data_IF_125465192256
#
_entry.id   IF_125465192256
#
_cell.length_a   1.000
_cell.length_b   1.000
_cell.length_c   1.000
_cell.angle_alpha   90.00
_cell.angle_beta   90.00
_cell.angle_gamma   90.00
#
_symmetry.space_group_name_H-M   'P 1'
#
loop_
_entity.id
_entity.type
_entity.pdbx_description
1 polymer ?
#
# COMPACT_ATOMS: atom_id res chain seq x y z
N UNK A 1 137.87 65.40 -60.51
CA UNK A 1 137.71 64.86 -58.75
C UNK A 1 136.24 64.93 -58.57
N UNK A 2 135.94 63.49 -58.20
CA UNK A 2 134.28 63.66 -57.90
C UNK A 2 134.04 64.35 -56.15
N UNK A 3 133.29 64.41 -56.03
CA UNK A 3 132.63 64.73 -54.79
C UNK A 3 132.77 63.34 -53.67
N UNK A 4 132.32 63.68 -52.31
CA UNK A 4 132.49 62.78 -51.26
C UNK A 4 132.03 61.54 -51.82
N UNK A 5 130.86 61.55 -52.30
CA UNK A 5 129.58 60.50 -52.40
C UNK A 5 129.57 59.82 -53.81
N UNK A 6 130.49 61.00 -54.60
CA UNK A 6 131.06 60.25 -56.37
C UNK A 6 131.67 59.05 -56.32
N UNK A 7 131.76 58.86 -57.27
CA UNK A 7 133.40 57.84 -57.78
C UNK A 7 133.16 58.27 -59.44
N UNK A 8 134.30 58.83 -60.12
CA UNK A 8 134.39 58.48 -61.26
C UNK A 8 134.82 56.94 -61.92
N UNK A 9 134.05 56.94 -63.12
CA UNK A 9 133.87 56.11 -63.93
C UNK A 9 134.22 56.60 -64.98
N UNK A 10 135.82 56.10 -65.33
CA UNK A 10 136.84 55.88 -66.53
C UNK A 10 136.43 54.58 -67.52
N UNK A 11 136.01 55.02 -68.46
CA UNK A 11 136.08 53.80 -69.71
C UNK A 11 137.30 54.22 -70.76
N UNK A 12 137.38 53.41 -71.55
CA UNK A 12 137.80 53.72 -72.78
C UNK A 12 139.62 53.79 -73.16
N UNK A 13 140.06 54.15 -73.95
CA UNK A 13 141.83 54.53 -74.25
C UNK A 13 142.62 53.74 -73.20
N UNK A 14 143.20 52.68 -73.20
CA UNK A 14 144.09 52.25 -72.24
C UNK A 14 143.29 52.00 -71.02
N UNK A 15 142.38 51.49 -70.85
CA UNK A 15 141.45 51.10 -69.75
C UNK A 15 140.81 49.48 -70.47
N UNK A 16 141.12 48.67 -69.69
CA UNK A 16 140.63 46.88 -70.53
C UNK A 16 139.08 47.06 -69.65
N UNK A 17 138.43 47.26 -68.77
CA UNK A 17 137.44 47.10 -68.32
C UNK A 17 136.45 48.51 -67.59
N UNK A 18 136.60 49.07 -66.14
CA UNK A 18 136.12 50.21 -65.89
C UNK A 18 137.06 50.18 -64.61
N UNK A 19 137.52 51.57 -64.87
CA UNK A 19 138.47 52.37 -62.97
C UNK A 19 137.61 53.05 -62.29
N UNK A 20 137.64 53.01 -61.26
CA UNK A 20 136.46 53.72 -60.16
C UNK A 20 137.50 54.65 -59.62
N UNK A 21 137.70 55.78 -60.13
CA UNK A 21 138.39 56.82 -58.84
C UNK A 21 137.76 57.82 -58.26
N UNK A 22 138.48 58.76 -57.56
CA UNK A 22 138.10 59.68 -56.89
C UNK A 22 138.71 61.26 -57.39
N UNK A 23 139.74 60.82 -57.83
CA UNK A 23 140.50 62.20 -58.59
C UNK A 23 141.42 61.08 -59.68
N UNK A 24 141.15 61.62 -60.96
CA UNK A 24 142.13 61.20 -62.08
C UNK A 24 142.20 61.60 -63.31
N UNK A 25 143.36 61.77 -63.45
CA UNK A 25 143.66 62.92 -65.25
C UNK A 25 142.76 61.81 -66.18
N UNK A 26 142.22 62.87 -66.96
CA UNK A 26 141.43 62.09 -68.08
C UNK A 26 142.49 62.23 -69.18
N UNK A 27 142.68 60.97 -70.03
CA UNK A 27 143.66 61.31 -71.13
C UNK A 27 142.42 61.62 -72.51
N UNK A 28 143.39 62.09 -73.76
CA UNK A 28 142.47 62.07 -74.86
C UNK A 28 141.80 60.46 -75.57
N UNK A 29 140.92 60.48 -75.67
CA UNK A 29 140.11 59.64 -75.52
C UNK A 29 139.37 58.44 -74.73
N UNK A 30 139.37 59.33 -73.75
CA UNK A 30 138.96 57.98 -72.33
C UNK A 30 137.15 58.83 -71.86
N UNK A 31 136.54 58.50 -71.73
CA UNK A 31 135.05 58.85 -71.06
C UNK A 31 134.91 58.96 -70.20
N UNK A 32 134.77 59.80 -68.90
CA UNK A 32 134.46 60.00 -67.73
C UNK A 32 132.57 59.97 -67.50
N UNK A 33 132.25 59.36 -66.50
CA UNK A 33 130.58 59.64 -66.07
C UNK A 33 131.20 59.33 -64.60
N UNK A 34 129.91 59.88 -63.88
CA UNK A 34 129.98 60.31 -62.19
C UNK A 34 128.71 59.15 -61.84
N UNK A 35 129.13 58.44 -60.95
CA UNK A 35 128.56 57.79 -60.05
C UNK A 35 128.02 57.97 -58.61
N UNK A 36 126.85 58.22 -58.51
CA UNK A 36 126.32 58.48 -56.97
C UNK A 36 126.19 57.46 -56.19
N UNK A 37 126.69 57.21 -54.88
CA UNK A 37 126.12 56.19 -53.72
C UNK A 37 125.79 56.54 -52.95
N UNK A 38 124.90 57.94 -52.88
CA UNK A 38 124.33 58.02 -51.70
C UNK A 38 123.17 56.60 -51.04
N UNK A 39 123.37 56.25 -49.77
CA UNK A 39 122.27 55.88 -49.35
C UNK A 39 120.84 56.24 -49.64
N UNK A 40 119.82 55.19 -50.11
CA UNK A 40 118.36 55.59 -49.64
C UNK A 40 117.56 55.14 -48.82
N UNK A 41 116.66 55.85 -47.80
CA UNK A 41 116.17 55.32 -46.65
C UNK A 41 114.75 54.52 -47.53
N UNK A 42 114.77 53.43 -47.04
CA UNK A 42 113.14 52.93 -47.18
C UNK A 42 112.05 52.59 -46.13
N UNK A 43 111.18 53.47 -46.06
CA UNK A 43 109.90 53.17 -45.05
C UNK A 43 109.23 52.16 -45.14
N UNK A 44 108.54 50.70 -44.08
CA UNK A 44 108.32 50.16 -44.28
C UNK A 44 107.17 50.11 -43.21
N UNK A 45 106.00 49.69 -43.41
CA UNK A 45 104.98 49.63 -42.22
C UNK A 45 104.07 48.24 -41.96
N UNK A 46 105.08 47.82 -41.20
CA UNK A 46 104.88 46.03 -40.90
C UNK A 46 103.62 45.88 -40.15
N UNK A 47 102.73 44.95 -40.67
CA UNK A 47 101.47 44.55 -39.79
C UNK A 47 102.10 43.82 -39.28
N UNK A 48 102.37 43.25 -37.47
CA UNK A 48 102.26 42.35 -36.79
C UNK A 48 101.21 42.08 -36.27
N UNK A 49 101.30 40.83 -35.52
CA UNK A 49 100.24 40.76 -34.56
C UNK A 49 101.15 39.40 -33.25
N UNK A 50 100.87 40.33 -32.20
CA UNK A 50 101.21 39.68 -30.79
C UNK A 50 100.73 38.18 -30.53
N UNK A 51 101.44 37.20 -29.92
CA UNK A 51 100.93 36.20 -29.38
C UNK A 51 99.43 35.78 -28.96
N UNK A 52 99.10 36.92 -28.19
CA UNK A 52 97.95 37.32 -27.65
C UNK A 52 96.66 38.51 -28.86
N UNK A 53 97.40 38.10 -29.93
CA UNK A 53 96.21 38.35 -31.04
C UNK A 53 96.23 40.07 -30.70
N UNK A 54 96.89 40.62 -30.42
CA UNK A 54 97.02 42.00 -30.46
C UNK A 54 97.72 42.40 -31.62
N UNK A 55 97.00 43.62 -32.52
CA UNK A 55 97.67 44.25 -33.98
C UNK A 55 98.41 45.46 -33.22
N UNK A 56 99.48 45.59 -34.09
CA UNK A 56 99.92 46.70 -34.28
C UNK A 56 101.16 46.92 -35.76
N UNK A 57 100.92 48.02 -35.63
CA UNK A 57 101.41 48.72 -36.74
C UNK A 57 103.25 49.32 -36.30
N UNK A 58 104.63 48.53 -36.89
CA UNK A 58 105.61 48.76 -36.57
C UNK A 58 106.26 49.52 -37.58
N UNK A 59 106.78 51.06 -38.12
CA UNK A 59 107.04 51.66 -38.59
C UNK A 59 108.60 51.75 -38.64
N UNK A 60 109.72 50.93 -39.59
CA UNK A 60 110.31 50.24 -39.63
C UNK A 60 111.32 51.23 -40.93
N UNK A 61 112.35 52.05 -40.22
CA UNK A 61 113.14 52.86 -41.47
C UNK A 61 114.28 52.10 -42.12
N UNK A 62 114.48 51.18 -42.79
CA UNK A 62 115.90 50.69 -43.43
C UNK A 62 116.78 51.77 -44.08
N UNK A 63 117.96 51.63 -44.13
CA UNK A 63 118.91 52.40 -44.66
C UNK A 63 119.91 51.98 -45.24
N UNK A 64 119.54 51.67 -46.79
CA UNK A 64 120.56 50.72 -47.89
C UNK A 64 121.56 51.65 -48.92
N UNK A 65 122.59 50.97 -48.86
CA UNK A 65 123.28 52.09 -49.21
C UNK A 65 124.31 50.77 -50.25
N UNK A 66 124.85 51.21 -51.05
CA UNK A 66 125.91 50.29 -51.29
C UNK A 66 127.35 49.78 -50.41
N UNK A 67 128.30 49.38 -50.02
CA UNK A 67 129.09 48.87 -49.43
C UNK A 67 130.26 49.64 -50.49
N UNK A 68 130.98 50.98 -49.72
CA UNK A 68 132.03 51.65 -50.46
C UNK A 68 133.58 51.09 -50.69
N UNK A 69 133.71 50.00 -49.72
CA UNK A 69 134.78 49.39 -49.15
C UNK A 69 135.15 47.79 -50.02
N UNK A 70 134.08 47.33 -50.98
CA UNK A 70 134.33 46.32 -51.70
C UNK A 70 134.07 46.66 -53.11
N UNK A 71 134.89 46.95 -54.09
CA UNK A 71 134.70 47.42 -55.26
C UNK A 71 134.44 46.43 -56.18
N UNK A 72 134.26 45.36 -56.19
CA UNK A 72 133.83 44.18 -56.30
C UNK A 72 132.14 44.07 -56.84
N UNK A 73 131.75 44.67 -55.47
CA UNK A 73 130.26 45.12 -55.19
C UNK A 73 129.92 46.46 -55.91
N UNK A 74 130.90 47.18 -56.23
CA UNK A 74 130.20 48.35 -56.98
C UNK A 74 130.05 48.08 -58.24
N UNK A 75 131.23 47.37 -59.32
CA UNK A 75 131.18 46.86 -60.24
C UNK A 75 129.71 45.98 -60.96
N UNK A 76 129.37 45.26 -60.13
CA UNK A 76 127.68 44.74 -60.28
C UNK A 76 126.72 45.37 -60.38
N UNK A 77 126.61 46.67 -60.33
CA UNK A 77 125.57 47.71 -60.24
C UNK A 77 125.06 48.20 -61.79
N UNK A 78 125.72 47.84 -62.19
CA UNK A 78 125.59 49.01 -64.15
C UNK A 78 125.49 47.49 -64.96
N UNK A 79 125.35 46.85 -64.93
CA UNK A 79 125.32 45.60 -66.26
C UNK A 79 124.29 44.74 -65.72
N UNK A 80 122.61 44.28 -65.78
CA UNK A 80 122.46 43.35 -66.31
C UNK A 80 121.33 43.23 -66.82
N UNK A 81 120.78 43.11 -68.45
CA UNK A 81 120.00 42.93 -69.33
C UNK A 81 118.90 41.48 -68.85
N UNK A 82 120.03 40.85 -68.44
CA UNK A 82 119.75 39.14 -68.36
C UNK A 82 118.90 38.67 -66.78
N UNK A 83 118.87 39.87 -65.60
CA UNK A 83 118.18 39.80 -64.71
C UNK A 83 116.93 40.41 -64.99
N UNK A 84 116.49 41.07 -65.45
CA UNK A 84 115.41 41.51 -65.72
C UNK A 84 114.64 40.50 -66.73
N UNK A 85 115.15 39.40 -67.47
CA UNK A 85 114.42 38.39 -68.06
C UNK A 85 113.98 37.17 -66.98
N UNK A 86 114.99 36.36 -65.84
CA UNK A 86 114.85 36.08 -64.67
C UNK A 86 113.99 36.34 -64.05
N UNK A 87 113.65 37.74 -62.76
CA UNK A 87 112.80 37.96 -62.52
C UNK A 87 111.09 38.44 -63.46
N UNK A 88 111.02 38.56 -64.64
CA UNK A 88 109.82 38.24 -65.23
C UNK A 88 109.54 37.13 -65.00
N UNK A 89 110.77 36.30 -65.85
CA UNK A 89 109.89 34.39 -65.45
C UNK A 89 109.48 33.85 -64.16
N UNK A 90 109.91 34.28 -63.39
CA UNK A 90 109.99 33.88 -61.93
C UNK A 90 108.47 34.81 -61.83
N UNK A 91 108.47 36.06 -62.09
CA UNK A 91 107.39 36.82 -61.80
C UNK A 91 106.08 36.31 -62.27
N UNK A 92 106.18 35.64 -63.38
CA UNK A 92 105.24 35.26 -64.12
C UNK A 92 104.61 33.60 -63.70
N UNK A 93 106.04 33.04 -63.52
CA UNK A 93 105.83 31.59 -62.78
C UNK A 93 105.02 31.45 -61.32
N UNK A 94 105.05 32.39 -60.93
CA UNK A 94 104.72 32.65 -59.23
C UNK A 94 103.25 33.18 -59.86
N UNK A 95 102.90 33.96 -60.34
CA UNK A 95 101.34 34.83 -61.17
C UNK A 95 100.70 33.56 -61.52
N UNK A 96 101.33 32.21 -61.95
CA UNK A 96 100.52 31.62 -62.58
C UNK A 96 100.05 30.44 -61.50
N UNK A 97 100.67 30.04 -60.47
CA UNK A 97 100.72 29.28 -59.19
C UNK A 97 99.93 29.89 -58.58
N UNK A 98 99.99 31.20 -58.26
CA UNK A 98 98.60 31.87 -57.57
C UNK A 98 97.30 31.92 -58.27
N UNK A 99 97.22 31.92 -59.00
CA UNK A 99 96.21 31.53 -60.23
C UNK A 99 95.03 30.62 -60.15
N UNK A 100 96.09 29.45 -60.12
CA UNK A 100 95.84 28.37 -60.08
C UNK A 100 95.37 27.82 -58.44
N UNK A 101 96.08 28.26 -57.39
CA UNK A 101 95.84 28.46 -55.96
C UNK A 101 94.44 28.74 -55.64
N UNK A 102 94.49 29.97 -56.02
CA UNK A 102 92.94 31.08 -56.05
C UNK A 102 91.75 30.30 -57.06
N UNK A 103 92.39 29.38 -58.08
CA UNK A 103 91.11 28.61 -58.89
C UNK A 103 90.35 27.37 -57.91
N UNK A 104 91.46 26.66 -57.38
CA UNK A 104 91.20 25.74 -56.71
C UNK A 104 90.20 25.76 -55.38
N UNK A 105 91.24 26.95 -55.15
CA UNK A 105 90.50 27.35 -53.66
C UNK A 105 88.91 28.36 -53.51
N UNK A 106 88.84 28.56 -54.59
CA UNK A 106 87.21 29.58 -54.88
C UNK A 106 86.62 27.73 -55.43
N UNK A 107 86.97 26.85 -56.53
CA UNK A 107 86.23 25.93 -56.54
C UNK A 107 86.06 24.79 -55.35
N UNK A 108 87.06 24.78 -54.52
CA UNK A 108 86.76 23.97 -53.00
C UNK A 108 85.51 25.14 -52.20
N UNK A 109 85.50 25.90 -51.99
CA UNK A 109 84.37 27.00 -51.40
C UNK A 109 83.10 26.88 -51.93
N UNK A 110 83.62 27.11 -53.36
CA UNK A 110 81.46 26.70 -54.43
C UNK A 110 81.31 25.71 -54.06
N UNK A 111 82.21 24.54 -53.96
CA UNK A 111 82.05 23.14 -54.00
C UNK A 111 81.05 22.93 -52.29
N UNK A 112 82.17 23.14 -51.48
CA UNK A 112 81.44 23.49 -50.15
C UNK A 112 80.78 24.28 -49.75
N UNK A 113 80.03 25.34 -50.32
CA UNK A 113 78.98 26.08 -50.59
C UNK A 113 77.81 25.67 -50.87
N UNK A 114 78.20 24.66 -52.55
CA UNK A 114 76.56 23.84 -52.70
C UNK A 114 76.62 22.71 -51.66
N UNK A 115 77.48 22.02 -51.13
CA UNK A 115 77.02 20.82 -50.35
C UNK A 115 76.21 21.04 -49.11
N UNK A 116 76.77 21.89 -48.66
CA UNK A 116 76.22 22.62 -47.49
C UNK A 116 74.58 22.84 -47.88
N UNK A 117 74.52 23.88 -48.70
CA UNK A 117 72.74 24.30 -49.43
C UNK A 117 72.44 22.54 -49.54
N UNK A 118 72.58 21.74 -49.97
CA UNK A 118 72.33 20.52 -51.02
C UNK A 118 71.87 19.59 -48.88
N UNK A 119 72.92 19.83 -48.31
CA UNK A 119 72.74 19.35 -46.79
C UNK A 119 71.23 19.63 -46.13
N UNK A 120 71.48 21.32 -46.08
CA UNK A 120 70.25 21.86 -45.35
C UNK A 120 68.63 21.47 -45.95
N UNK A 121 68.75 21.28 -47.36
CA UNK A 121 67.22 20.88 -47.96
C UNK A 121 67.36 19.76 -47.93
N UNK A 122 68.03 18.74 -48.16
CA UNK A 122 68.07 17.51 -47.16
C UNK A 122 67.50 17.40 -46.31
N UNK A 123 68.40 17.68 -44.92
CA UNK A 123 67.59 17.68 -43.65
C UNK A 123 66.23 18.42 -43.41
N UNK A 124 65.82 19.73 -44.17
CA UNK A 124 64.77 20.31 -44.00
C UNK A 124 63.54 19.41 -44.98
N UNK A 125 63.68 18.73 -45.80
CA UNK A 125 62.82 17.54 -46.25
C UNK A 125 62.78 16.22 -44.98
N UNK A 126 63.61 16.09 -44.46
CA UNK A 126 63.67 14.70 -43.29
C UNK A 126 62.82 15.24 -42.53
N UNK A 127 62.92 16.93 -41.94
CA UNK A 127 62.52 17.22 -40.87
C UNK A 127 60.83 17.28 -41.04
N UNK A 128 60.60 17.68 -42.18
CA UNK A 128 59.14 17.75 -42.84
C UNK A 128 58.45 16.40 -43.01
N UNK A 129 59.36 15.21 -43.48
CA UNK A 129 58.91 14.40 -43.30
C UNK A 129 58.42 13.63 -42.50
N UNK A 130 59.41 13.67 -41.22
CA UNK A 130 59.11 13.00 -39.46
C UNK A 130 57.98 13.57 -38.99
N UNK A 131 58.36 15.54 -39.30
CA UNK A 131 56.94 16.33 -38.98
C UNK A 131 55.49 15.60 -38.88
N UNK A 132 55.62 15.52 -40.30
CA UNK A 132 54.18 15.42 -41.02
C UNK A 132 53.88 13.65 -40.79
N UNK A 133 54.91 12.33 -40.42
CA UNK A 133 54.54 10.76 -39.70
C UNK A 133 54.23 11.21 -38.38
N UNK A 134 54.70 12.60 -37.54
CA UNK A 134 54.56 12.48 -36.24
C UNK A 134 52.86 13.25 -35.88
N UNK A 135 52.73 14.23 -37.05
CA UNK A 135 51.56 14.68 -37.11
C UNK A 135 50.37 13.51 -37.19
N UNK A 136 50.54 13.18 -38.11
CA UNK A 136 49.14 12.37 -38.90
C UNK A 136 49.39 10.95 -37.65
N UNK A 137 50.22 10.43 -36.95
CA UNK A 137 50.20 9.32 -36.08
C UNK A 137 49.84 10.03 -34.70
N UNK A 138 50.02 11.07 -34.16
CA UNK A 138 49.32 11.89 -33.18
C UNK A 138 48.00 12.17 -33.17
N UNK A 139 47.35 12.53 -34.16
CA UNK A 139 46.09 12.60 -35.14
C UNK A 139 45.46 11.15 -34.81
N UNK A 140 45.67 10.09 -35.54
CA UNK A 140 45.21 8.99 -35.30
C UNK A 140 44.97 8.51 -34.00
N UNK A 141 45.98 8.91 -33.02
CA UNK A 141 46.23 8.80 -31.24
C UNK A 141 45.05 8.72 -30.41
N UNK A 142 44.87 10.64 -31.14
CA UNK A 142 43.96 11.38 -30.51
C UNK A 142 42.92 11.37 -31.00
N UNK A 143 42.22 10.54 -31.94
CA UNK A 143 40.67 10.49 -32.83
C UNK A 143 40.73 8.96 -31.62
N UNK A 144 41.80 8.28 -32.03
CA UNK A 144 41.40 6.75 -31.19
C UNK A 144 41.16 6.76 -29.81
N UNK A 145 41.90 7.43 -28.91
CA UNK A 145 41.35 8.04 -27.51
C UNK A 145 39.93 8.64 -27.63
N UNK A 146 39.46 9.89 -28.19
CA UNK A 146 38.55 10.17 -28.30
C UNK A 146 37.04 8.96 -28.46
N UNK A 147 37.33 8.25 -29.51
CA UNK A 147 36.33 6.87 -29.76
C UNK A 147 36.51 6.30 -28.48
N UNK A 148 37.88 5.81 -27.77
CA UNK A 148 37.38 5.14 -26.85
C UNK A 148 36.75 5.85 -25.46
N UNK A 149 37.16 7.03 -25.00
CA UNK A 149 36.29 8.05 -24.01
C UNK A 149 34.56 7.77 -24.14
N UNK A 150 34.54 8.18 -25.82
CA UNK A 150 33.10 8.62 -26.07
C UNK A 150 32.29 7.17 -26.09
N UNK A 151 32.67 6.02 -26.38
CA UNK A 151 32.40 4.81 -26.01
C UNK A 151 32.32 4.73 -24.96
N UNK A 152 33.37 4.88 -23.87
CA UNK A 152 33.51 4.56 -22.49
C UNK A 152 32.12 5.28 -21.78
N UNK A 153 32.12 6.65 -22.22
CA UNK A 153 30.83 7.30 -21.67
C UNK A 153 29.48 6.97 -22.28
N UNK A 154 29.43 6.44 -23.59
CA UNK A 154 28.63 5.62 -24.05
C UNK A 154 28.03 4.72 -23.30
N UNK A 155 28.68 3.56 -22.80
CA UNK A 155 28.51 2.26 -22.39
C UNK A 155 28.08 2.56 -20.58
N UNK A 156 29.04 3.19 -19.98
CA UNK A 156 28.16 3.90 -18.54
C UNK A 156 27.00 4.65 -18.65
N UNK A 157 26.57 5.58 -19.73
CA UNK A 157 25.48 5.75 -19.38
C UNK A 157 24.15 5.11 -19.78
N UNK A 158 24.59 4.27 -21.03
CA UNK A 158 23.41 3.32 -21.23
C UNK A 158 23.29 1.72 -19.85
N UNK A 159 24.85 1.87 -18.75
CA UNK A 159 24.77 0.63 -17.79
C UNK A 159 24.02 1.60 -16.81
N UNK A 160 23.90 3.22 -16.46
CA UNK A 160 23.32 3.86 -15.82
C UNK A 160 21.60 3.05 -16.25
N UNK A 161 21.44 3.82 -17.18
CA UNK A 161 20.09 3.87 -17.69
C UNK A 161 19.30 2.59 -17.00
N UNK A 162 20.09 1.42 -17.61
CA UNK A 162 19.11 0.24 -17.49
C UNK A 162 19.50 -0.36 -15.88
N UNK A 163 20.31 0.06 -15.41
CA UNK A 163 20.39 -0.14 -13.72
C UNK A 163 19.00 0.49 -13.16
N UNK A 164 18.91 2.27 -13.72
CA UNK A 164 17.46 3.09 -13.69
C UNK A 164 16.36 2.43 -13.74
N UNK A 165 16.22 1.76 -15.11
CA UNK A 165 15.10 0.82 -15.54
C UNK A 165 14.87 -0.08 -15.00
N UNK A 166 15.83 -1.30 -14.31
CA UNK A 166 15.48 -2.26 -13.32
C UNK A 166 14.90 -1.69 -12.20
N UNK A 167 15.73 -0.56 -11.66
CA UNK A 167 15.32 -0.28 -9.87
C UNK A 167 13.73 -0.06 -10.74
N UNK A 168 13.22 0.67 -11.22
CA UNK A 168 11.69 1.16 -11.99
C UNK A 168 11.01 0.21 -11.79
N UNK A 169 11.85 -0.86 -12.48
CA UNK A 169 10.35 -2.38 -12.53
C UNK A 169 10.74 -2.83 -11.69
N UNK A 170 11.64 -2.87 -10.64
CA UNK A 170 11.67 -3.59 -9.50
C UNK A 170 10.35 -2.25 -8.50
N UNK A 171 10.49 -1.11 -8.43
CA UNK A 171 9.95 -0.17 -7.60
C UNK A 171 8.04 -0.66 -8.15
N UNK A 172 8.23 -0.69 -9.76
CA UNK A 172 6.87 -0.91 -10.36
C UNK A 172 6.64 -2.31 -9.55
N UNK A 173 6.80 -3.00 -9.96
CA UNK A 173 6.63 -4.44 -8.90
C UNK A 173 6.06 -4.42 -7.94
N UNK A 174 6.49 -3.41 -6.90
CA UNK A 174 7.03 -3.38 -5.33
C UNK A 174 4.82 -2.75 -5.31
N UNK A 175 4.92 -1.43 -5.98
CA UNK A 175 3.54 -0.84 -5.91
C UNK A 175 2.60 -1.86 -6.32
N UNK A 176 2.81 -2.35 -7.22
CA UNK A 176 1.60 -3.65 -7.81
C UNK A 176 1.53 -4.50 -6.88
N UNK A 177 2.47 -4.89 -6.42
CA UNK A 177 2.30 -5.50 -5.07
C UNK A 177 1.59 -5.48 -3.48
N UNK A 178 1.95 -4.25 -3.42
CA UNK A 178 1.18 -3.14 -2.33
C UNK A 178 -0.07 -2.86 -2.90
N UNK A 179 -0.45 -2.50 -3.94
CA UNK A 179 -1.62 -2.21 -4.16
C UNK A 179 -2.88 -3.52 -4.53
N UNK A 180 -2.21 -4.55 -4.99
CA UNK A 180 -2.67 -5.72 -4.45
C UNK A 180 -3.30 -6.22 -3.13
N UNK A 181 -2.15 -6.08 -2.12
CA UNK A 181 -2.18 -6.50 -0.91
C UNK A 181 -3.12 -5.50 -0.37
N UNK A 182 -2.95 -4.27 -0.59
CA UNK A 182 -4.60 -3.40 0.00
C UNK A 182 -5.75 -3.82 -0.32
N UNK A 183 -5.77 -3.89 -1.60
CA UNK A 183 -7.07 -4.48 -2.47
C UNK A 183 -7.93 -5.83 -2.08
N UNK A 184 -6.83 -6.59 -1.90
CA UNK A 184 -7.54 -8.05 -1.11
C UNK A 184 -7.69 -7.76 0.23
N UNK A 185 -6.86 -6.70 1.04
CA UNK A 185 -7.30 -6.44 2.42
C UNK A 185 -8.85 -6.18 2.63
N UNK A 186 -8.98 -5.16 1.77
CA UNK A 186 -10.25 -4.19 1.53
C UNK A 186 -11.50 -5.16 1.54
N UNK A 187 -11.47 -6.63 0.24
CA UNK A 187 -11.98 -7.00 -0.14
C UNK A 187 -12.72 -8.26 1.28
N UNK A 188 -11.09 -8.66 1.91
CA UNK A 188 -11.47 -9.47 2.94
C UNK A 188 -11.97 -9.08 3.93
N UNK A 189 -11.78 -7.58 4.36
CA UNK A 189 -12.76 -7.33 5.13
C UNK A 189 -13.96 -6.88 5.04
N UNK A 190 -14.50 -6.43 4.11
CA UNK A 190 -15.81 -6.46 3.37
C UNK A 190 -16.43 -7.59 3.43
N UNK A 191 -16.12 -8.75 2.97
CA UNK A 191 -16.72 -10.73 3.06
C UNK A 191 -16.94 -10.54 4.16
N UNK A 192 -16.05 -9.94 5.28
CA UNK A 192 -15.91 -10.50 7.26
C UNK A 192 -16.75 -9.38 7.51
N UNK A 193 -17.37 -8.58 6.59
CA UNK A 193 -18.58 -8.13 7.06
C UNK A 193 -19.63 -8.05 6.65
N UNK A 194 -19.52 -8.81 5.27
CA UNK A 194 -20.98 -9.70 4.80
C UNK A 194 -21.32 -10.72 5.43
N UNK A 195 -20.54 -11.44 5.65
CA UNK A 195 -20.70 -12.83 6.41
C UNK A 195 -20.95 -12.74 7.85
N UNK A 196 -20.99 -11.91 9.04
CA UNK A 196 -21.22 -11.47 9.65
C UNK A 196 -22.78 -10.84 9.43
N UNK A 197 -23.15 -9.99 8.87
CA UNK A 197 -24.26 -9.27 8.70
C UNK A 197 -25.32 -10.89 8.18
N UNK A 198 -24.99 -11.13 7.24
CA UNK A 198 -25.52 -12.26 6.80
C UNK A 198 -25.78 -13.64 8.28
N UNK A 199 -25.27 -13.95 9.08
CA UNK A 199 -25.42 -14.37 10.30
C UNK A 199 -26.12 -14.20 10.86
N UNK A 200 -26.29 -12.76 11.21
CA UNK A 200 -27.33 -12.01 12.59
C UNK A 200 -28.63 -12.05 11.73
N UNK A 201 -28.35 -11.84 10.04
CA UNK A 201 -29.71 -11.68 9.67
C UNK A 201 -30.55 -13.26 9.60
N UNK A 202 -29.56 -14.36 9.79
CA UNK A 202 -30.00 -15.49 9.63
C UNK A 202 -30.90 -15.78 11.36
N UNK A 203 -30.11 -15.36 12.16
CA UNK A 203 -30.57 -14.98 13.61
C UNK A 203 -31.92 -14.41 13.64
N UNK A 204 -32.10 -13.11 13.05
CA UNK A 204 -33.28 -12.46 13.03
C UNK A 204 -34.26 -13.02 12.42
N UNK A 205 -34.37 -13.99 11.57
CA UNK A 205 -35.15 -14.75 10.52
C UNK A 205 -35.57 -16.06 11.51
N UNK A 206 -34.55 -16.75 12.35
CA UNK A 206 -34.82 -17.95 13.10
C UNK A 206 -35.64 -17.54 14.22
N UNK A 207 -35.07 -16.32 14.77
CA UNK A 207 -35.96 -15.77 15.75
C UNK A 207 -37.07 -15.12 15.62
N UNK A 208 -37.46 -14.85 13.98
CA UNK A 208 -38.63 -14.18 13.54
C UNK A 208 -39.66 -15.57 13.92
N UNK A 209 -39.25 -16.72 12.98
CA UNK A 209 -39.61 -17.89 12.54
C UNK A 209 -40.04 -18.30 14.33
N UNK A 210 -39.33 -18.33 15.29
CA UNK A 210 -39.92 -19.38 16.53
C UNK A 210 -40.53 -18.43 17.26
N UNK A 211 -40.53 -17.00 17.00
CA UNK A 211 -41.59 -16.03 17.89
C UNK A 211 -43.64 -16.47 16.97
N UNK A 212 -43.16 -16.38 15.53
CA UNK A 212 -44.42 -16.77 14.95
C UNK A 212 -45.13 -18.45 15.66
N UNK A 213 -44.09 -19.67 15.60
CA UNK A 213 -44.48 -20.38 15.97
C UNK A 213 -45.19 -20.91 17.73
N UNK A 214 -44.36 -19.91 18.50
CA UNK A 214 -44.64 -19.71 19.54
C UNK A 214 -46.10 -19.32 19.49
N UNK A 215 -46.54 -18.19 18.73
CA UNK A 215 -47.64 -17.50 18.59
C UNK A 215 -48.90 -18.27 17.98
N UNK A 216 -48.56 -18.97 16.99
CA UNK A 216 -49.55 -19.50 16.74
C UNK A 216 -49.98 -21.04 17.58
N UNK A 217 -48.73 -21.63 18.52
CA UNK A 217 -49.15 -22.37 19.29
C UNK A 217 -49.63 -22.22 20.86
N UNK A 218 -49.65 -21.00 20.85
CA UNK A 218 -50.58 -20.22 21.82
C UNK A 218 -51.60 -20.24 21.44
N UNK A 219 -52.26 -19.70 20.33
CA UNK A 219 -53.61 -19.33 19.27
C UNK A 219 -54.26 -20.75 19.09
N UNK A 220 -53.47 -21.99 18.83
CA UNK A 220 -54.01 -22.93 18.77
C UNK A 220 -54.33 -23.83 20.48
N UNK A 221 -53.34 -23.36 21.34
CA UNK A 221 -53.67 -23.78 22.58
C UNK A 221 -55.19 -22.96 23.44
N UNK A 222 -55.57 -21.85 23.54
CA UNK A 222 -55.93 -20.90 23.37
C UNK A 222 -57.41 -21.74 23.16
N UNK A 223 -57.33 -21.77 21.20
CA UNK A 223 -58.58 -21.88 20.98
C UNK A 223 -58.78 -23.67 21.47
N UNK A 224 -58.60 -24.51 21.98
CA UNK A 224 -58.54 -25.83 22.51
C UNK A 224 -58.94 -25.96 23.72
N UNK A 225 -58.54 -25.08 24.49
CA UNK A 225 -58.74 -25.04 25.89
C UNK A 225 -60.44 -24.27 25.48
N UNK A 226 -60.68 -23.06 24.77
CA UNK A 226 -62.13 -22.92 24.77
C UNK A 226 -62.82 -23.67 24.69
N UNK A 227 -62.71 -24.64 23.05
CA UNK A 227 -63.36 -25.70 22.35
C UNK A 227 -63.53 -26.93 23.90
N UNK A 228 -62.43 -27.34 24.30
CA UNK A 228 -62.87 -28.09 25.80
C UNK A 228 -63.77 -27.48 27.16
N UNK A 229 -63.59 -26.25 27.15
CA UNK A 229 -65.01 -25.80 27.88
C UNK A 229 -65.81 -25.58 27.34
N UNK A 230 -66.27 -25.28 26.24
CA UNK A 230 -67.48 -25.13 25.30
C UNK A 230 -68.22 -26.58 25.54
N UNK A 231 -67.23 -27.65 25.14
CA UNK A 231 -67.62 -28.96 25.06
C UNK A 231 -68.11 -29.36 26.54
N UNK A 232 -67.02 -28.80 27.95
CA UNK A 232 -67.88 -29.54 29.22
C UNK A 232 -68.94 -28.83 29.55
N UNK A 233 -68.88 -27.11 29.11
CA UNK A 233 -70.50 -26.67 30.13
C UNK A 233 -71.39 -27.23 29.15
N UNK A 234 -71.47 -27.90 27.60
CA UNK A 234 -72.67 -28.62 26.82
C UNK A 234 -73.06 -30.03 27.31
N UNK A 235 -71.77 -30.58 27.69
CA UNK A 235 -71.99 -31.80 28.58
C UNK A 235 -72.48 -31.65 30.09
N UNK A 236 -72.54 -30.44 30.73
CA UNK A 236 -72.80 -29.95 31.83
C UNK A 236 -74.35 -29.58 31.97
N UNK A 237 -75.01 -28.82 31.00
CA UNK A 237 -76.09 -28.20 30.32
C UNK A 237 -76.71 -30.07 30.24
N UNK A 238 -76.52 -30.52 29.15
CA UNK A 238 -77.01 -31.71 28.91
C UNK A 238 -78.08 -32.73 29.83
N UNK A 239 -76.66 -32.66 31.01
CA UNK A 239 -76.75 -33.39 32.34
C UNK A 239 -78.29 -32.53 33.14
N UNK A 240 -77.84 -31.08 33.00
CA UNK A 240 -79.06 -30.33 34.11
C UNK A 240 -79.87 -30.23 32.93
N UNK A 241 -80.14 -30.30 32.27
CA UNK A 241 -81.30 -30.87 31.25
C UNK A 241 -82.22 -31.74 31.85
N UNK A 242 -81.20 -33.29 31.43
CA UNK A 242 -82.15 -34.42 31.90
C UNK A 242 -82.07 -34.31 33.18
N UNK A 243 -81.22 -34.14 34.74
CA UNK A 243 -81.59 -34.01 35.80
C UNK A 243 -83.01 -33.28 36.48
N UNK A 244 -83.03 -32.09 35.95
CA UNK A 244 -84.78 -30.99 35.77
C UNK A 244 -85.67 -32.34 34.77
N UNK A 245 -85.64 -32.64 34.04
CA UNK A 245 -86.96 -33.47 33.51
C UNK A 245 -86.72 -34.83 34.42
N UNK A 246 -85.67 -35.27 34.99
CA UNK A 246 -86.09 -36.68 36.05
C UNK A 246 -86.75 -35.86 36.74
N UNK A 247 -86.27 -34.69 37.52
CA UNK A 247 -87.06 -34.31 38.98
C UNK A 247 -88.51 -34.16 38.33
N UNK A 248 -88.56 -33.06 37.40
CA UNK A 248 -90.23 -33.14 36.82
C UNK A 248 -90.96 -34.30 36.62
N UNK A 249 -90.67 -35.00 36.44
CA UNK A 249 -91.31 -36.55 35.97
C UNK A 249 -91.54 -37.15 37.83
N UNK A 250 -90.08 -37.04 38.60
CA UNK A 250 -90.69 -37.42 39.90
C UNK A 250 -91.34 -36.74 40.56
N UNK A 251 -91.31 -35.52 40.51
CA UNK A 251 -92.53 -34.57 41.31
C UNK A 251 -93.62 -34.65 40.52
N UNK A 252 -94.13 -35.11 39.76
CA UNK A 252 -95.42 -35.85 38.91
C UNK A 252 -95.80 -36.86 38.92
N UNK A 253 -94.65 -38.32 39.37
CA UNK A 253 -95.29 -38.96 40.02
C UNK A 253 -96.13 -39.47 41.80
N UNK A 254 -94.70 -37.87 42.27
CA UNK A 254 -94.87 -37.98 43.87
C UNK A 254 -96.51 -36.78 44.33
N UNK A 255 -96.82 -36.43 43.25
CA UNK A 255 -98.59 -35.63 42.94
C UNK A 255 -99.74 -36.39 42.48
N UNK A 256 -99.46 -37.34 41.88
CA UNK A 256 -100.23 -38.44 41.29
C UNK A 256 -100.69 -39.63 42.79
N UNK A 257 -99.27 -39.56 43.16
CA UNK A 257 -99.43 -40.66 44.71
C UNK A 257 -99.85 -39.96 45.73
N UNK A 258 -100.10 -38.39 46.06
CA UNK A 258 -100.33 -37.82 46.99
C UNK A 258 -101.87 -37.58 46.59
N UNK A 259 -102.37 -37.58 45.11
CA UNK A 259 -103.94 -37.17 44.95
C UNK A 259 -104.92 -39.04 45.22
N UNK A 260 -103.63 -40.05 44.99
CA UNK A 260 -104.21 -41.47 45.25
C UNK A 260 -104.21 -41.93 46.19
N UNK A 261 -103.51 -41.17 47.38
CA UNK A 261 -103.89 -41.54 48.88
C UNK A 261 -104.61 -40.49 49.47
N UNK A 262 -104.78 -39.30 48.93
CA UNK A 262 -105.67 -37.99 49.27
C UNK A 262 -107.62 -38.89 49.16
N UNK A 263 -107.28 -39.43 47.28
CA UNK A 263 -108.93 -39.83 47.23
C UNK A 263 -109.11 -41.08 48.37
N UNK A 264 -108.15 -42.41 48.39
CA UNK A 264 -108.29 -43.27 49.72
C UNK A 264 -109.06 -43.14 50.66
N UNK A 265 -107.98 -41.96 51.49
CA UNK A 265 -108.47 -41.86 52.48
C UNK A 265 -109.88 -40.78 52.91
N UNK A 266 -110.10 -39.80 51.65
CA UNK A 266 -111.17 -39.59 51.88
C UNK A 266 -112.43 -40.62 51.52
N UNK A 267 -112.33 -41.95 50.72
CA UNK A 267 -113.21 -42.42 50.24
C UNK A 267 -113.43 -43.39 51.78
N UNK A 268 -112.12 -43.60 52.42
CA UNK A 268 -112.11 -44.53 54.05
C UNK A 268 -113.13 -43.86 54.94
N UNK A 269 -112.56 -42.40 54.84
CA UNK A 269 -113.13 -41.49 56.08
C UNK A 269 -114.76 -41.80 55.52
N UNK A 270 -115.45 -41.54 54.02
CA UNK A 270 -116.63 -41.70 54.14
C UNK A 270 -117.48 -43.28 54.71
N UNK A 271 -116.23 -44.11 53.82
CA UNK A 271 -116.83 -45.31 54.73
C UNK A 271 -117.03 -45.46 55.90
N UNK A 272 -115.96 -44.95 56.74
CA UNK A 272 -116.10 -44.54 58.14
C UNK A 272 -117.38 -44.36 58.83
N UNK A 273 -118.09 -42.81 57.82
CA UNK A 273 -119.14 -42.13 58.80
C UNK A 273 -119.94 -42.81 58.11
N UNK A 274 -120.05 -43.66 57.15
CA UNK A 274 -121.50 -44.57 56.53
C UNK A 274 -121.66 -45.46 57.60
N UNK A 275 -119.98 -46.16 57.99
CA UNK A 275 -120.15 -46.93 59.27
C UNK A 275 -121.02 -46.44 60.53
N UNK A 276 -120.41 -45.37 60.68
CA UNK A 276 -120.90 -45.00 62.06
C UNK A 276 -122.46 -44.04 61.99
N UNK A 277 -123.32 -43.59 60.77
CA UNK A 277 -124.25 -43.69 60.91
C UNK A 277 -125.13 -44.82 60.73
N UNK A 278 -124.88 -45.87 59.78
CA UNK A 278 -125.23 -47.51 59.91
C UNK A 278 -125.53 -47.95 62.15
N UNK A 279 -124.45 -47.08 62.48
CA UNK A 279 -123.99 -47.94 63.66
C UNK A 279 -125.40 -47.36 64.46
N UNK A 280 -125.35 -46.01 64.16
CA UNK A 280 -126.41 -44.86 65.22
C UNK A 280 -127.89 -45.08 64.47
N UNK A 281 -128.18 -44.97 63.42
CA UNK A 281 -129.50 -45.72 62.84
C UNK A 281 -129.63 -46.83 63.64
N UNK A 282 -128.57 -48.27 63.73
CA UNK A 282 -129.29 -49.32 64.46
C UNK A 282 -129.27 -49.44 66.03
N UNK A 283 -128.29 -48.38 66.87
CA UNK A 283 -128.69 -47.66 67.72
C UNK A 283 -130.11 -47.40 68.06
N UNK A 284 -130.67 -46.31 67.53
CA UNK A 284 -132.19 -45.35 67.38
C UNK A 284 -133.21 -46.51 67.32
N UNK A 285 -132.70 -47.17 66.47
CA UNK A 285 -133.89 -48.71 66.17
C UNK A 285 -133.95 -49.29 67.54
N UNK A 286 -132.63 -49.74 68.42
CA UNK A 286 -132.69 -50.47 69.63
C UNK A 286 -133.11 -49.70 70.58
N UNK A 287 -132.91 -48.59 71.00
CA UNK A 287 -133.49 -47.81 71.50
C UNK A 287 -134.88 -47.29 71.61
N UNK A 288 -135.63 -47.42 70.01
CA UNK A 288 -137.44 -47.15 69.81
C UNK A 288 -137.87 -48.47 70.19
N UNK A 289 -137.37 -49.37 69.93
CA UNK A 289 -137.78 -51.30 70.24
C UNK A 289 -137.71 -51.18 72.02
N UNK A 290 -136.59 -50.87 72.89
CA UNK A 290 -136.91 -50.98 74.29
C UNK A 290 -137.75 -49.96 74.50
N UNK A 291 -138.19 -48.68 74.26
CA UNK A 291 -139.00 -47.68 74.76
C UNK A 291 -140.55 -48.22 74.25
N UNK A 292 -140.67 -49.32 73.41
CA UNK A 292 -141.77 -49.52 73.08
C UNK A 292 -142.43 -50.89 73.96
N UNK A 293 -141.10 -51.43 74.22
CA UNK A 293 -141.54 -52.52 75.23
C UNK A 293 -141.94 -52.04 76.66
N UNK A 294 -140.96 -51.01 77.19
CA UNK A 294 -141.65 -50.15 78.42
C UNK A 294 -142.56 -49.67 78.40
N UNK A 295 -143.04 -49.39 77.20
CA UNK A 295 -144.65 -48.83 77.18
C UNK A 295 -145.41 -49.57 77.01
N UNK A 296 -145.64 -50.91 76.88
CA UNK A 296 -146.03 -51.82 76.41
C UNK A 296 -146.05 -52.20 78.09
N UNK A 297 -145.23 -52.74 78.65
CA UNK A 297 -145.02 -53.12 80.04
C UNK A 297 -145.71 -51.88 81.00
N UNK A 298 -145.49 -50.72 80.98
CA UNK A 298 -146.39 -49.72 81.51
C UNK A 298 -147.82 -49.96 81.17
N UNK A 299 -148.13 -49.86 79.97
CA UNK A 299 -149.63 -50.57 79.54
C UNK A 299 -150.09 -51.83 80.60
N UNK A 300 -149.36 -52.59 80.72
CA UNK A 300 -149.79 -54.40 81.51
C UNK A 300 -150.20 -53.85 82.97
N UNK A 301 -148.89 -52.94 83.47
CA UNK A 301 -149.21 -52.49 84.98
C UNK A 301 -150.19 -51.75 85.11
N UNK A 302 -150.68 -50.31 84.33
CA UNK A 302 -151.74 -50.02 84.64
C UNK A 302 -153.48 -51.17 84.41
N UNK A 303 -153.30 -51.80 84.13
CA UNK A 303 -154.38 -52.92 83.35
C UNK A 303 -154.50 -53.66 85.06
N UNK A 304 -153.56 -53.72 85.41
CA UNK A 304 -153.22 -54.51 86.89
C UNK A 304 -154.11 -53.71 87.93
N UNK A 305 -153.82 -52.65 87.72
CA UNK A 305 -154.11 -51.65 88.63
C UNK A 305 -155.29 -51.41 88.68
N UNK A 306 -155.67 -50.65 88.22
CA UNK A 306 -157.48 -50.98 87.42
C UNK A 306 -158.10 -51.91 87.67
N UNK A 307 -157.73 -53.17 87.43
CA UNK A 307 -157.96 -54.43 87.99
C UNK A 307 -158.36 -54.82 90.04
N UNK A 308 -157.49 -54.18 90.34
CA UNK A 308 -156.99 -54.03 91.86
C UNK A 308 -158.18 -52.73 92.75
N UNK A 309 -158.00 -52.05 92.25
CA UNK A 309 -159.25 -50.97 92.36
C UNK A 309 -160.54 -51.55 92.31
N UNK A 310 -161.16 -52.20 91.00
CA UNK A 310 -162.44 -52.58 90.81
C UNK A 310 -162.48 -53.75 92.11
N UNK A 311 -161.56 -54.72 92.41
CA UNK A 311 -161.65 -55.43 93.17
C UNK A 311 -161.78 -54.90 95.09
N UNK A 312 -161.05 -54.01 95.33
CA UNK A 312 -161.90 -52.63 96.54
C UNK A 312 -163.13 -52.44 96.69
N UNK A 313 -163.24 -51.84 95.58
CA UNK A 313 -164.98 -51.74 95.14
C UNK A 313 -166.11 -52.53 95.18
N UNK A 314 -165.51 -53.39 95.21
CA UNK A 314 -166.04 -55.01 95.54
C UNK A 314 -166.82 -55.61 96.80
N UNK A 315 -165.28 -55.15 97.55
CA UNK A 315 -165.37 -55.89 98.83
C UNK A 315 -165.93 -55.01 99.90
N UNK A 316 -165.66 -53.32 99.58
CA UNK A 316 -166.39 -52.56 99.89
C UNK A 316 -167.58 -52.01 99.99
N UNK A 317 -168.34 -52.92 99.22
CA UNK A 317 -169.87 -53.00 98.80
C UNK A 317 -170.44 -54.30 99.56
N UNK A 318 -169.56 -55.60 99.18
CA UNK A 318 -169.95 -56.23 100.25
C UNK A 318 -170.34 -55.80 102.07
N UNK A 319 -168.89 -55.52 102.14
CA UNK A 319 -169.03 -55.06 103.69
C UNK A 319 -170.02 -53.92 104.31
N UNK A 320 -170.62 -53.32 103.47
CA UNK A 320 -171.63 -52.21 103.48
C UNK A 320 -173.14 -52.90 103.68
N UNK A 321 -173.31 -53.85 102.69
CA UNK A 321 -175.15 -54.94 102.66
C UNK A 321 -174.67 -55.40 103.97
N UNK A 322 -173.69 -56.39 104.19
CA UNK A 322 -173.63 -57.40 105.60
C UNK A 322 -173.66 -56.48 106.82
N UNK A 323 -173.10 -55.07 107.12
CA UNK A 323 -173.54 -53.89 107.89
C UNK A 323 -174.59 -53.44 108.00
N UNK A 324 -175.37 -53.43 107.25
CA UNK A 324 -177.03 -53.22 107.04
C UNK A 324 -178.10 -54.07 107.49
N UNK A 325 -177.33 -55.26 107.02
CA UNK A 325 -178.46 -56.37 107.72
C UNK A 325 -177.76 -56.64 108.80
N UNK A 326 -176.92 -56.79 109.65
CA UNK A 326 -176.73 -56.91 110.74
C UNK A 326 -177.58 -55.99 111.70
N UNK A 327 -177.81 -54.93 111.59
CA UNK A 327 -178.01 -53.76 112.30
C UNK A 327 -179.96 -54.17 112.04
N UNK A 328 -180.61 -54.36 111.47
CA UNK A 328 -182.06 -54.31 111.30
C UNK A 328 -182.31 -55.73 112.49
N UNK A 329 -181.62 -56.64 112.59
CA UNK A 329 -182.10 -57.52 113.61
C UNK A 329 -181.43 -57.53 115.12
N UNK A 330 -180.81 -56.38 115.53
CA UNK A 330 -180.25 -55.92 116.93
C UNK A 330 -179.28 -56.68 117.49
N UNK A 331 -178.22 -57.08 117.13
CA UNK A 331 -177.35 -57.93 117.05
C UNK A 331 -177.60 -59.27 117.25
N UNK A 332 -178.41 -60.00 117.34
CA UNK A 332 -178.82 -61.70 117.54
C UNK A 332 -178.32 -62.54 116.39
N UNK A 333 -177.16 -63.29 116.18
CA UNK A 333 -176.82 -64.33 115.54
C UNK A 333 -177.91 -65.07 114.66
N UNK A 334 -178.31 -65.65 116.15
CA UNK A 334 -179.04 -66.87 115.79
C UNK A 334 -180.61 -66.94 114.98
N UNK A 335 -181.19 -65.42 114.49
CA UNK A 335 -182.41 -64.77 113.96
C UNK A 335 -181.46 -64.77 112.47
N UNK A 336 -180.63 -65.02 111.81
CA UNK A 336 -180.42 -64.83 110.69
C UNK A 336 -179.54 -66.03 110.35
N UNK A 337 -179.76 -67.40 110.74
CA UNK A 337 -179.79 -68.10 109.57
C UNK A 337 -180.57 -68.76 109.45
N UNK A 338 -181.23 -68.54 108.34
CA UNK A 338 -182.16 -69.36 107.24
C UNK A 338 -182.10 -68.68 106.03
#
# INVERSE_FOLDING_TARGET
VATASEYLVITECYIDDIELAKKSWILPGQHRTTFDVSPMNYTFEVHAMSAEKLSFLLQTVFTIGPRMDDFDSLLRCKGHEYFSYLDQKLQNEAANQAKIDVAEAKMKGAVGAKLRKGQTVQNAAKIDAETKIVMVKRDGESKQEEINVNTKAKIFKNQREAEIAEANAQLATKKANWDRDTKMAEVEASKVIALKEAELQREVEFKNALTQTEKLRAQNLSKATIENEIKAHEAEWELFKKQRGANLVLYEHEKQAEESLYSKTREAEALKNQAEASLFAMKQKAEGEQYAKFKEAEGDLYSKIKKAEGLRAFVDAQGFYVKTLMNSFGGNYTAMRD
#
